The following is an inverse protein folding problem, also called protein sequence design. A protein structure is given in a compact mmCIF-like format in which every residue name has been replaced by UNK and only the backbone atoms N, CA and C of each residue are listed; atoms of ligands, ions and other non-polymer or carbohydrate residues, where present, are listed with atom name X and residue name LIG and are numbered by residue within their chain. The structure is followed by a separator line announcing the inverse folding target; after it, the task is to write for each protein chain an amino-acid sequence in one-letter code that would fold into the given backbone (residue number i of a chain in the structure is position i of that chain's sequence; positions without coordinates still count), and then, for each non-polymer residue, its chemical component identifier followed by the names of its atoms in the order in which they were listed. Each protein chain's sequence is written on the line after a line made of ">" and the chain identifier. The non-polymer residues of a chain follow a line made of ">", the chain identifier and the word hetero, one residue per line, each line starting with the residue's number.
data_IF_154960028325
#
_entry.id   IF_154960028325
#
_cell.length_a   1.000
_cell.length_b   1.000
_cell.length_c   1.000
_cell.angle_alpha   90.00
_cell.angle_beta   90.00
_cell.angle_gamma   90.00
#
_symmetry.space_group_name_H-M   'P 1'
#
loop_
_entity.id
_entity.type
_entity.pdbx_description
1 polymer ?
#
# COMPACT_ATOMS: atom_id res chain seq x y z
N UNK A 1 3.92 15.03 8.97
CA UNK A 1 3.72 14.07 8.04
C UNK A 1 4.85 13.64 7.89
N UNK A 2 6.66 13.49 7.98
CA UNK A 2 7.26 12.82 7.61
C UNK A 2 7.16 11.46 8.47
N UNK A 3 6.88 11.78 9.97
CA UNK A 3 6.19 10.48 10.32
C UNK A 3 5.77 9.41 10.16
N UNK A 4 4.64 10.08 9.90
CA UNK A 4 3.40 9.31 9.03
C UNK A 4 3.96 7.87 7.91
N UNK A 5 4.83 8.75 6.93
CA UNK A 5 5.21 8.49 6.07
C UNK A 5 6.81 7.21 6.43
N UNK A 6 7.67 7.33 7.71
CA UNK A 6 8.41 6.54 8.87
C UNK A 6 7.92 5.34 8.64
N UNK A 7 6.28 5.79 9.37
CA UNK A 7 5.44 4.54 10.01
C UNK A 7 5.32 3.54 9.09
N UNK A 8 4.47 4.26 7.79
CA UNK A 8 4.68 2.94 6.52
C UNK A 8 5.85 2.28 6.38
N UNK A 9 6.67 3.02 5.56
CA UNK A 9 8.33 2.58 5.31
C UNK A 9 8.63 1.44 6.36
N UNK A 10 8.67 1.85 7.44
CA UNK A 10 9.68 0.99 8.30
C UNK A 10 8.73 -0.19 9.02
N UNK A 11 7.43 0.07 8.69
CA UNK A 11 6.06 -1.21 9.30
C UNK A 11 6.79 -2.19 7.48
N UNK A 12 6.90 -1.72 5.92
CA UNK A 12 7.04 -2.41 5.45
C UNK A 12 8.13 -3.55 5.17
N UNK A 13 9.26 -2.62 5.34
CA UNK A 13 10.70 -3.02 6.45
C UNK A 13 10.84 -4.22 6.68
N UNK A 14 10.25 -3.95 8.01
CA UNK A 14 9.98 -4.96 9.17
C UNK A 14 8.93 -6.08 8.95
N UNK A 15 7.99 -6.05 8.08
CA UNK A 15 7.22 -7.37 7.23
C UNK A 15 8.48 -7.93 6.09
N UNK A 16 9.08 -7.25 5.50
CA UNK A 16 9.87 -7.78 4.33
C UNK A 16 8.96 -7.63 3.04
N UNK A 17 8.22 -6.76 3.26
CA UNK A 17 7.11 -6.42 1.78
C UNK A 17 8.29 -5.42 0.97
N UNK A 18 8.28 -6.18 -0.05
CA UNK A 18 8.64 -5.43 -1.18
C UNK A 18 8.06 -3.87 -1.88
N UNK A 19 8.88 -2.66 -1.83
CA UNK A 19 7.77 -1.49 -2.13
C UNK A 19 8.92 -0.60 -2.73
N UNK A 20 8.63 0.38 -3.75
CA UNK A 20 8.88 1.44 -4.16
C UNK A 20 8.86 2.45 -3.22
N UNK A 21 10.08 3.59 -3.00
CA UNK A 21 9.53 4.78 -2.61
C UNK A 21 9.60 5.55 -4.14
N UNK A 22 8.22 5.85 -3.92
CA UNK A 22 8.32 6.96 -5.12
C UNK A 22 8.21 8.71 -4.50
N UNK A 23 9.32 9.39 -4.60
CA UNK A 23 9.50 10.80 -3.87
C UNK A 23 8.91 11.41 -4.79
N UNK A 24 7.78 12.80 -4.16
CA UNK A 24 6.88 13.69 -5.25
C UNK A 24 7.37 14.72 -4.48
N UNK A 25 8.54 15.06 -4.05
CA UNK A 25 9.02 16.67 -3.38
C UNK A 25 10.41 16.81 -4.50
N UNK A 26 10.92 15.89 -5.08
CA UNK A 26 12.29 16.05 -5.85
C UNK A 26 11.30 15.60 -7.48
N UNK A 27 10.40 14.62 -7.47
CA UNK A 27 10.27 14.03 -8.52
C UNK A 27 7.88 14.83 -9.05
N UNK A 28 8.30 15.67 -9.99
CA UNK A 28 7.15 16.01 -10.56
C UNK A 28 6.13 15.00 -11.24
N UNK A 29 6.84 13.97 -12.07
CA UNK A 29 6.11 12.88 -12.82
C UNK A 29 5.58 12.03 -11.24
N UNK A 30 5.92 11.74 -10.51
CA UNK A 30 5.71 10.86 -9.56
C UNK A 30 4.59 11.54 -8.46
N UNK A 31 4.38 13.54 -8.63
CA UNK A 31 3.43 14.29 -7.91
C UNK A 31 2.77 13.81 -8.62
N UNK A 32 2.59 14.23 -10.05
CA UNK A 32 1.45 14.26 -10.87
C UNK A 32 0.58 12.74 -10.84
N UNK A 33 1.54 11.90 -11.18
CA UNK A 33 1.01 10.58 -11.05
C UNK A 33 0.22 10.33 -9.76
N UNK A 34 0.91 10.39 -8.29
CA UNK A 34 -0.28 10.52 -7.76
C UNK A 34 -0.87 11.10 -7.58
N UNK A 35 -1.48 12.22 -7.82
CA UNK A 35 -2.96 13.07 -7.87
C UNK A 35 -3.33 12.62 -8.70
N UNK A 36 -2.98 12.06 -9.84
CA UNK A 36 -4.38 11.33 -10.96
C UNK A 36 -4.58 9.96 -10.85
N UNK A 37 -4.03 9.79 -10.01
CA UNK A 37 -4.76 7.85 -9.53
C UNK A 37 -5.25 7.88 -8.38
N UNK A 38 -4.83 8.62 -7.24
CA UNK A 38 -5.45 8.79 -6.26
C UNK A 38 -7.37 9.06 -6.48
N UNK A 39 -8.27 7.90 -6.06
CA UNK A 39 -9.84 8.03 -6.79
C UNK A 39 -9.92 9.23 -5.97
N UNK A 40 -10.81 9.94 -6.66
CA UNK A 40 -11.32 11.14 -6.48
C UNK A 40 -12.54 11.33 -4.92
N UNK A 41 -12.84 10.36 -4.70
CA UNK A 41 -13.99 9.88 -3.28
C UNK A 41 -12.81 9.82 -2.10
N UNK A 42 -11.61 9.29 -2.44
CA UNK A 42 -10.25 8.97 -1.39
C UNK A 42 -9.77 10.51 -1.32
N UNK A 43 -10.28 11.99 -2.16
CA UNK A 43 -9.25 12.84 -1.96
C UNK A 43 -9.61 13.83 -0.94
N UNK A 44 -8.95 14.55 0.05
CA UNK A 44 -9.36 14.94 0.43
C UNK A 44 -10.19 16.57 0.32
N UNK A 45 -10.83 16.88 1.02
CA UNK A 45 -12.31 18.17 0.50
C UNK A 45 -11.07 19.88 0.08
N UNK A 46 -10.25 19.64 -0.01
CA UNK A 46 -9.21 20.64 -0.03
C UNK A 46 -8.20 20.05 -1.95
N UNK A 47 -9.11 18.65 -2.15
CA UNK A 47 -8.42 18.48 -3.69
C UNK A 47 -6.71 17.92 -3.78
N UNK A 48 -5.83 18.31 -3.00
CA UNK A 48 -4.55 17.54 -2.84
C UNK A 48 -4.13 16.41 -1.95
N UNK A 49 -4.46 15.11 -2.27
CA UNK A 49 -3.82 14.22 -1.74
C UNK A 49 -2.42 14.74 -1.13
N UNK A 50 -2.42 13.94 0.18
CA UNK A 50 -0.81 14.39 0.82
C UNK A 50 -0.21 13.00 1.30
N UNK A 51 1.03 12.93 0.96
CA UNK A 51 2.09 11.39 1.46
C UNK A 51 1.54 11.13 2.42
N UNK A 52 1.45 9.91 3.07
CA UNK A 52 1.81 8.63 2.20
C UNK A 52 0.43 8.54 1.71
N UNK A 53 1.06 7.98 0.38
CA UNK A 53 -0.18 7.23 -0.59
C UNK A 53 0.62 6.11 -1.05
N UNK A 54 -0.40 4.75 -0.56
CA UNK A 54 0.24 3.57 -0.97
C UNK A 54 -0.87 3.02 -2.18
N UNK A 55 0.22 2.31 -3.40
CA UNK A 55 -0.69 1.71 -4.20
C UNK A 55 0.06 0.07 -4.09
N UNK A 56 -0.81 -1.09 -4.56
CA UNK A 56 -0.47 -1.80 -4.96
C UNK A 56 -0.47 -2.05 -6.75
N UNK A 57 0.88 -1.53 -7.56
CA UNK A 57 1.28 -1.53 -8.88
C UNK A 57 0.59 -0.46 -9.34
N UNK A 58 -0.75 -0.48 -9.79
CA UNK A 58 -1.61 0.83 -10.07
C UNK A 58 -3.20 0.83 -9.64
N UNK A 59 -3.37 -0.59 -8.33
CA UNK A 59 -4.33 -0.35 -7.64
C UNK A 59 -4.23 0.80 -6.58
N UNK A 60 -5.14 1.86 -5.53
CA UNK A 60 -5.01 2.22 -5.09
C UNK A 60 -5.12 1.48 -3.95
N UNK A 61 -3.96 1.51 -2.42
CA UNK A 61 -4.72 0.87 -1.46
C UNK A 61 -5.71 1.61 -0.25
N UNK A 62 -4.63 2.79 -0.38
CA UNK A 62 -5.03 3.80 0.76
C UNK A 62 -4.28 4.39 1.04
N UNK A 63 -4.62 5.61 1.82
CA UNK A 63 -3.68 6.90 2.78
C UNK A 63 -3.03 5.93 3.86
N UNK A 64 -2.21 7.37 4.73
CA UNK A 64 -1.85 6.79 6.06
C UNK A 64 -2.96 6.07 7.17
N UNK A 65 -4.64 7.16 7.19
CA UNK A 65 -5.33 6.72 7.83
C UNK A 65 -6.10 5.32 7.66
N UNK A 66 -6.16 5.28 6.63
CA UNK A 66 -6.53 3.55 6.08
C UNK A 66 -5.48 2.94 6.16
N UNK A 67 -3.98 2.90 6.25
CA UNK A 67 -3.33 2.41 6.27
C UNK A 67 -3.10 1.70 8.13
N UNK A 68 -3.67 2.49 9.09
CA UNK A 68 -3.43 2.59 10.35
C UNK A 68 -4.32 1.86 10.52
N UNK A 69 -5.77 2.17 10.28
CA UNK A 69 -6.80 1.11 10.89
C UNK A 69 -6.75 -0.29 10.15
N UNK A 70 -6.22 -0.64 8.95
CA UNK A 70 -6.37 -2.04 8.47
C UNK A 70 -5.13 -2.49 9.22
N UNK A 71 -3.65 -1.89 9.69
CA UNK A 71 -2.63 -2.31 10.62
C UNK A 71 -3.53 -2.77 12.45
N UNK A 72 -4.75 -1.75 12.86
CA UNK A 72 -5.45 -2.04 14.03
C UNK A 72 -6.34 -3.18 13.88
N UNK A 73 -6.99 -3.68 13.27
CA UNK A 73 -7.90 -4.21 12.64
C UNK A 73 -7.42 -5.47 11.98
N UNK A 74 -5.89 -5.52 12.23
CA UNK A 74 -5.22 -7.00 11.95
C UNK A 74 -5.69 -7.65 10.19
N UNK A 75 -6.13 -6.55 9.12
CA UNK A 75 -6.07 -7.01 7.73
C UNK A 75 -5.70 -5.85 7.21
N UNK A 76 -4.07 -5.94 7.56
CA UNK A 76 -3.07 -5.39 6.63
C UNK A 76 -2.69 -5.28 5.34
N UNK A 77 -2.56 -7.02 5.25
CA UNK A 77 -2.41 -7.48 4.22
C UNK A 77 -3.36 -7.56 3.39
N UNK A 78 -4.81 -7.77 3.86
CA UNK A 78 -5.70 -7.63 2.81
C UNK A 78 -5.70 -6.02 2.25
N UNK A 79 -5.43 -5.41 3.03
CA UNK A 79 -5.31 -3.57 2.45
C UNK A 79 -4.17 -3.16 1.78
N UNK A 80 -2.89 -4.14 1.67
CA UNK A 80 -2.29 -4.37 0.41
C UNK A 80 -1.96 -5.14 -0.47
N UNK A 81 -3.43 -6.12 -0.76
CA UNK A 81 -3.74 -6.54 -1.32
C UNK A 81 -2.98 -7.64 -1.72
N UNK A 82 -2.15 -8.17 -0.31
CA UNK A 82 -1.16 -9.45 -0.30
C UNK A 82 -1.56 -10.67 0.28
N UNK A 83 -1.34 -11.73 0.11
CA UNK A 83 -1.62 -12.92 0.91
C UNK A 83 -1.22 -12.51 2.13
N UNK A 84 -1.41 -13.23 3.49
CA UNK A 84 -1.08 -13.01 4.81
C UNK A 84 0.17 -14.28 4.85
N UNK A 85 1.01 -13.95 6.11
CA UNK A 85 1.82 -14.76 6.26
C UNK A 85 1.11 -15.89 6.85
N UNK A 86 1.93 -17.61 6.31
CA UNK A 86 1.57 -18.61 7.17
C UNK A 86 1.44 -18.31 8.59
N UNK A 87 0.28 -18.76 9.42
CA UNK A 87 0.52 -18.78 10.75
C UNK A 87 -0.61 -17.32 11.64
N UNK A 88 -0.39 -16.08 10.13
CA UNK A 88 -1.27 -14.72 10.50
C UNK A 88 -2.71 -15.18 11.20
N UNK A 89 -3.10 -14.94 12.50
CA UNK A 89 -4.99 -14.96 12.44
C UNK A 89 -5.93 -13.63 12.18
N UNK A 90 -6.05 -13.77 10.19
CA UNK A 90 -6.53 -12.53 10.08
C UNK A 90 -8.34 -12.80 10.54
N UNK A 91 -9.51 -11.89 10.52
CA UNK A 91 -10.56 -11.55 10.60
C UNK A 91 -10.62 -11.71 9.19
N UNK A 92 -11.56 -13.04 8.27
CA UNK A 92 -11.75 -12.97 7.08
C UNK A 92 -13.13 -11.39 6.62
N UNK A 93 -13.28 -10.90 6.62
CA UNK A 93 -14.14 -10.00 5.47
C UNK A 93 -13.93 -10.98 4.15
N UNK A 94 -14.75 -11.21 3.72
CA UNK A 94 -15.16 -12.06 2.45
C UNK A 94 -15.02 -11.00 1.30
N UNK A 95 -14.02 -10.85 0.36
CA UNK A 95 -14.27 -10.99 -0.79
C UNK A 95 -13.23 -11.24 -1.96
N UNK A 96 -13.40 -11.82 -2.91
CA UNK A 96 -12.37 -12.22 -4.04
C UNK A 96 -10.78 -12.74 -3.81
N UNK A 97 -10.86 -14.38 -3.55
CA UNK A 97 -9.63 -14.96 -4.01
C UNK A 97 -8.98 -15.07 -5.12
N UNK A 98 -7.83 -15.00 -4.46
CA UNK A 98 -6.64 -15.37 -6.31
C UNK A 98 -6.57 -16.90 -5.66
N UNK A 99 -6.98 -17.69 -6.36
CA UNK A 99 -6.88 -19.14 -6.27
C UNK A 99 -5.36 -19.21 -6.22
N UNK A 100 -4.45 -20.41 -5.45
CA UNK A 100 -2.90 -20.78 -5.49
C UNK A 100 -3.85 -22.20 -5.79
N UNK A 101 -3.02 -22.40 -6.99
CA UNK A 101 -2.68 -23.32 -8.11
C UNK A 101 -0.69 -24.11 -7.80
N UNK A 102 -1.22 -25.42 -6.84
CA UNK A 102 -0.17 -26.13 -6.29
C UNK A 102 1.06 -26.45 -7.59
N UNK A 103 2.29 -25.97 -7.45
CA UNK A 103 3.24 -26.46 -8.46
C UNK A 103 3.80 -25.42 -9.55
N UNK A 104 4.92 -24.19 -9.12
CA UNK A 104 6.32 -24.66 -10.08
C UNK A 104 6.75 -23.55 -9.32
N UNK A 105 8.34 -23.71 -8.85
CA UNK A 105 9.38 -23.11 -8.10
C UNK A 105 9.64 -21.99 -9.18
N UNK A 106 9.06 -21.20 -9.63
CA UNK A 106 9.43 -19.92 -10.48
C UNK A 106 8.30 -19.05 -10.65
N UNK A 107 8.59 -17.56 -10.09
CA UNK A 107 7.40 -16.28 -10.41
C UNK A 107 6.85 -16.20 -8.85
N UNK A 108 7.48 -16.43 -7.55
CA UNK A 108 7.11 -15.63 -6.60
C UNK A 108 7.19 -14.11 -7.29
N UNK A 109 5.73 -13.42 -7.78
CA UNK A 109 5.29 -12.52 -8.20
C UNK A 109 6.06 -11.33 -7.28
N UNK A 110 7.14 -10.78 -7.97
CA UNK A 110 7.54 -9.62 -7.03
C UNK A 110 6.93 -8.06 -6.60
N UNK A 111 6.32 -8.60 -6.07
CA UNK A 111 5.10 -7.35 -5.47
C UNK A 111 5.46 -5.86 -5.24
N UNK A 112 5.77 -5.41 -5.91
CA UNK A 112 6.28 -3.93 -5.68
C UNK A 112 4.94 -3.14 -5.30
N UNK A 113 4.57 -2.63 -3.97
CA UNK A 113 3.81 -1.59 -3.57
C UNK A 113 5.12 0.07 -4.45
N UNK A 114 3.87 0.35 -4.53
CA UNK A 114 4.93 1.87 -4.65
C UNK A 114 4.07 2.82 -3.36
N UNK A 115 5.17 3.04 -2.78
CA UNK A 115 4.42 4.72 -1.88
C UNK A 115 5.05 5.78 -1.69
N UNK A 116 4.14 6.24 -2.03
CA UNK A 116 4.05 7.40 -2.46
C UNK A 116 4.83 8.44 -1.21
N UNK A 117 6.14 9.13 -1.09
CA UNK A 117 6.71 9.74 -0.04
C UNK A 117 7.31 11.34 -0.60
N UNK A 118 6.77 12.31 0.71
CA UNK A 118 7.31 13.86 0.34
C UNK A 118 7.41 14.86 0.91
N UNK A 119 7.62 15.60 0.98
CA UNK A 119 7.86 16.52 2.08
C UNK A 119 6.55 17.25 2.78
#
# INVERSE_FOLDING_TARGET
>A
IKKKQQEVVGFLEANKIDFQQMDIAGDEDNRKWMRENVPGEKKPQNGIPLPPQIFNEERYCGDFESFFSAKEENIIYSFLGLAPPPGTKMKRSSDSACQIRDGDKHYTRCWCSKVFLGE
#
